data_IF_390687184365
#
_entry.id   IF_390687184365
#
_cell.length_a   1.000
_cell.length_b   1.000
_cell.length_c   1.000
_cell.angle_alpha   90.00
_cell.angle_beta   90.00
_cell.angle_gamma   90.00
#
_symmetry.space_group_name_H-M   'P 1'
#
loop_
_entity.id
_entity.type
_entity.pdbx_description
1 polymer ?
#
# COMPACT_ATOMS: atom_id res chain seq x y z
N UNK A 1 -2.78 -63.49 -41.04
CA UNK A 1 -3.62 -61.98 -41.47
C UNK A 1 -3.19 -61.08 -40.10
N UNK A 2 -2.09 -60.56 -39.78
CA UNK A 2 -2.17 -59.81 -38.61
C UNK A 2 -2.62 -58.56 -38.84
N UNK A 3 -3.25 -58.32 -38.00
CA UNK A 3 -4.13 -56.46 -37.85
C UNK A 3 -3.52 -55.89 -37.27
N UNK A 4 -2.37 -54.71 -37.58
CA UNK A 4 -1.73 -53.54 -37.06
C UNK A 4 -3.08 -52.13 -36.70
N UNK A 5 -3.43 -52.40 -35.30
CA UNK A 5 -3.77 -51.59 -34.51
C UNK A 5 -3.41 -50.54 -34.74
N UNK A 6 -3.68 -49.28 -35.72
CA UNK A 6 -2.68 -47.64 -35.44
C UNK A 6 -3.34 -46.83 -34.32
N UNK A 7 -2.59 -46.65 -33.37
CA UNK A 7 -3.29 -46.11 -32.50
C UNK A 7 -2.78 -44.11 -33.21
N UNK A 8 -4.02 -43.85 -32.89
CA UNK A 8 -3.54 -42.02 -33.44
C UNK A 8 -3.09 -41.58 -32.04
N UNK A 9 -2.06 -41.11 -32.51
CA UNK A 9 -0.65 -40.23 -31.52
C UNK A 9 -1.83 -38.62 -31.37
N UNK A 10 -2.25 -38.59 -30.26
CA UNK A 10 -3.32 -37.76 -29.71
C UNK A 10 -2.06 -36.23 -29.38
N UNK A 11 -1.89 -35.62 -30.52
CA UNK A 11 -0.92 -34.31 -30.41
C UNK A 11 -1.63 -33.16 -29.54
N UNK A 12 -1.11 -33.40 -28.14
CA UNK A 12 -1.94 -31.95 -27.26
C UNK A 12 -1.36 -30.78 -27.56
N UNK A 13 -1.79 -30.01 -28.55
CA UNK A 13 -1.75 -28.94 -28.76
C UNK A 13 -1.68 -28.31 -27.11
N UNK A 14 -0.66 -27.76 -26.89
CA UNK A 14 -0.03 -27.26 -25.78
C UNK A 14 -1.09 -25.43 -25.72
N UNK A 15 -1.76 -25.44 -24.99
CA UNK A 15 -2.74 -24.68 -24.67
C UNK A 15 -1.78 -23.55 -24.15
N UNK A 16 -1.24 -22.39 -24.65
CA UNK A 16 -0.79 -21.58 -24.45
C UNK A 16 -1.47 -20.70 -23.10
N UNK A 17 -0.73 -21.13 -21.70
CA UNK A 17 -1.70 -20.47 -20.87
C UNK A 17 -1.04 -19.13 -20.93
N UNK A 18 -1.84 -18.27 -21.43
CA UNK A 18 -1.92 -17.10 -21.67
C UNK A 18 -1.96 -16.28 -20.33
N UNK A 19 -1.42 -15.21 -20.65
CA UNK A 19 -1.04 -14.19 -19.97
C UNK A 19 -1.73 -13.60 -18.45
N UNK A 20 -1.40 -14.81 -17.48
CA UNK A 20 -2.59 -14.56 -15.99
C UNK A 20 -1.92 -14.31 -14.85
N UNK A 21 -2.18 -13.38 -14.11
CA UNK A 21 -2.32 -13.17 -13.06
C UNK A 21 -2.29 -14.32 -11.71
N UNK A 22 -1.83 -14.75 -11.03
CA UNK A 22 -1.46 -16.13 -10.07
C UNK A 22 -1.34 -15.51 -9.00
N UNK A 23 -1.85 -16.23 -7.77
CA UNK A 23 -1.64 -16.29 -6.60
C UNK A 23 -1.11 -17.22 -5.79
N UNK A 24 0.08 -17.21 -5.14
CA UNK A 24 0.42 -18.07 -4.53
C UNK A 24 0.22 -18.02 -2.98
N UNK A 25 -0.42 -18.07 -2.28
CA UNK A 25 -0.27 -18.29 -0.73
C UNK A 25 0.61 -19.09 0.46
N UNK A 26 1.39 -18.52 1.34
CA UNK A 26 2.03 -18.90 2.27
C UNK A 26 1.38 -18.92 3.34
N UNK A 27 0.55 -19.68 3.35
CA UNK A 27 -0.36 -19.34 4.89
C UNK A 27 0.57 -19.06 6.17
N UNK A 28 -0.42 -17.97 6.66
CA UNK A 28 -0.20 -17.23 7.74
C UNK A 28 1.55 -16.74 7.72
N UNK A 29 1.76 -16.38 6.59
CA UNK A 29 3.03 -15.19 6.47
C UNK A 29 2.70 -14.16 5.49
N UNK A 30 2.55 -14.54 4.20
CA UNK A 30 2.61 -14.19 2.92
C UNK A 30 1.99 -14.80 1.73
N UNK A 31 0.99 -13.24 1.10
CA UNK A 31 0.45 -13.71 -0.36
C UNK A 31 1.30 -13.06 -1.72
N UNK A 32 2.01 -13.94 -2.46
CA UNK A 32 2.74 -13.64 -3.51
C UNK A 32 1.78 -13.62 -5.20
N UNK A 33 2.12 -12.61 -5.33
CA UNK A 33 1.48 -12.11 -7.00
C UNK A 33 2.29 -12.27 -7.97
N UNK A 34 1.75 -13.77 -8.92
CA UNK A 34 2.92 -13.26 -10.07
C UNK A 34 1.95 -13.03 -11.47
N UNK A 35 2.64 -12.12 -12.41
CA UNK A 35 1.89 -12.25 -13.84
C UNK A 35 3.54 -12.03 -14.92
N UNK A 36 2.48 -13.37 -16.16
CA UNK A 36 3.32 -13.86 -16.95
C UNK A 36 4.63 -14.84 -16.07
N UNK A 37 4.64 -15.40 -14.79
CA UNK A 37 5.72 -16.41 -14.07
C UNK A 37 6.47 -15.21 -13.28
N UNK A 38 6.57 -13.70 -13.66
CA UNK A 38 7.44 -12.91 -12.95
C UNK A 38 6.23 -12.55 -11.99
N UNK A 39 7.45 -12.35 -10.76
CA UNK A 39 6.78 -11.49 -9.50
C UNK A 39 6.23 -10.00 -9.20
N UNK A 40 5.38 -9.41 -8.86
CA UNK A 40 4.45 -8.44 -9.11
C UNK A 40 4.65 -7.93 -7.42
N UNK A 41 3.91 -8.50 -6.69
CA UNK A 41 3.80 -7.98 -5.29
C UNK A 41 3.73 -9.38 -4.34
N UNK A 42 3.63 -8.57 -3.09
CA UNK A 42 3.69 -9.53 -2.06
C UNK A 42 3.24 -8.85 -0.66
N UNK A 43 2.03 -9.40 -0.37
CA UNK A 43 1.10 -8.73 0.80
C UNK A 43 1.57 -9.82 2.09
N UNK A 44 2.36 -9.63 2.94
CA UNK A 44 3.32 -9.60 4.19
C UNK A 44 1.88 -9.47 5.21
N UNK A 45 1.04 -10.87 5.65
CA UNK A 45 0.36 -11.12 6.91
C UNK A 45 0.43 -12.06 7.93
N UNK A 46 1.67 -12.56 8.41
CA UNK A 46 2.07 -13.14 9.29
C UNK A 46 1.85 -12.57 10.81
N UNK A 47 1.03 -13.46 11.73
CA UNK A 47 0.72 -13.29 12.88
C UNK A 47 1.33 -12.07 13.63
N UNK A 48 0.94 -11.43 14.57
CA UNK A 48 2.38 -11.13 15.67
C UNK A 48 2.72 -12.07 16.38
N UNK A 49 3.88 -11.76 16.35
CA UNK A 49 5.06 -12.13 16.97
C UNK A 49 5.69 -11.84 18.38
N UNK A 50 5.38 -11.98 19.59
CA UNK A 50 5.80 -11.26 21.12
C UNK A 50 7.57 -12.03 21.58
N UNK A 51 7.97 -12.83 20.50
CA UNK A 51 8.62 -13.56 21.08
C UNK A 51 10.05 -12.86 21.32
N UNK A 52 10.13 -11.72 20.52
CA UNK A 52 11.38 -10.91 20.67
C UNK A 52 10.15 -9.45 19.77
N UNK A 53 11.77 -8.60 20.53
CA UNK A 53 11.72 -7.57 19.76
C UNK A 53 11.35 -7.19 18.45
N UNK A 54 12.16 -7.98 17.69
CA UNK A 54 12.54 -7.92 16.46
C UNK A 54 11.42 -8.78 15.74
N UNK A 55 11.12 -9.94 16.40
CA UNK A 55 9.80 -10.64 15.93
C UNK A 55 8.37 -9.86 15.65
N UNK A 56 8.82 -9.03 16.69
CA UNK A 56 7.30 -8.20 17.15
C UNK A 56 7.52 -7.24 15.90
N UNK A 57 8.58 -6.30 15.62
CA UNK A 57 9.09 -5.25 14.52
C UNK A 57 8.19 -6.35 13.33
N UNK A 58 8.38 -7.08 13.05
CA UNK A 58 8.63 -7.45 11.79
C UNK A 58 6.97 -8.17 11.57
N UNK A 59 6.28 -8.38 12.45
CA UNK A 59 4.85 -8.88 11.79
C UNK A 59 3.84 -8.06 12.92
N UNK A 60 3.85 -7.01 13.42
CA UNK A 60 3.06 -6.27 14.05
C UNK A 60 1.91 -5.32 13.21
N UNK A 61 2.11 -5.38 11.96
CA UNK A 61 1.00 -5.03 10.76
C UNK A 61 1.16 -5.73 9.47
N UNK A 62 0.30 -6.00 8.63
CA UNK A 62 0.93 -6.43 7.30
C UNK A 62 0.62 -5.24 6.32
N UNK A 63 1.62 -5.57 5.62
CA UNK A 63 1.80 -4.60 4.49
C UNK A 63 2.26 -4.74 3.22
N UNK A 64 1.93 -4.15 1.96
CA UNK A 64 2.56 -4.80 0.60
C UNK A 64 3.46 -4.15 -0.05
N UNK A 65 4.17 -5.00 -0.48
CA UNK A 65 5.63 -4.95 -1.14
C UNK A 65 5.26 -5.12 -2.95
N UNK A 66 6.10 -4.30 -3.06
CA UNK A 66 5.99 -4.20 -5.20
C UNK A 66 7.38 -4.63 -5.43
N UNK A 67 7.19 -5.83 -6.06
CA UNK A 67 8.58 -6.33 -6.78
C UNK A 67 9.39 -5.43 -7.82
N UNK A 68 10.17 -5.82 -8.10
CA UNK A 68 11.37 -4.83 -9.17
C UNK A 68 10.95 -6.35 -10.22
N UNK A 69 10.19 -5.70 -11.25
CA UNK A 69 9.39 -6.54 -12.26
C UNK A 69 10.78 -7.32 -12.99
N UNK A 70 11.83 -7.11 -13.12
CA UNK A 70 12.71 -6.99 -14.03
C UNK A 70 13.89 -7.68 -12.78
N UNK A 71 14.47 -7.56 -11.97
CA UNK A 71 14.94 -8.36 -10.81
C UNK A 71 14.93 -9.43 -10.24
N UNK A 72 14.92 -10.78 -10.49
CA UNK A 72 14.54 -11.91 -9.68
C UNK A 72 14.49 -11.43 -8.01
N UNK A 73 13.35 -11.64 -7.24
CA UNK A 73 13.29 -12.05 -5.60
C UNK A 73 13.93 -10.49 -5.17
N UNK A 74 13.76 -9.82 -6.20
CA UNK A 74 14.16 -7.91 -5.18
C UNK A 74 12.97 -7.16 -5.85
N UNK A 75 13.15 -6.61 -4.20
CA UNK A 75 11.46 -5.22 -3.85
C UNK A 75 11.99 -3.68 -4.24
N UNK A 76 10.99 -2.74 -4.78
CA UNK A 76 11.34 -1.70 -4.93
C UNK A 76 11.17 -0.87 -3.69
N UNK A 77 10.46 -1.80 -2.68
CA UNK A 77 9.83 -1.32 -1.71
C UNK A 77 10.27 -1.73 0.00
N UNK A 78 10.41 -1.01 0.70
CA UNK A 78 10.88 -1.44 2.23
C UNK A 78 10.37 -2.77 3.08
N UNK A 79 10.76 -3.28 3.94
CA UNK A 79 10.09 -4.06 4.57
C UNK A 79 10.66 -4.08 6.11
N UNK A 80 10.74 -4.60 7.18
CA UNK A 80 11.28 -4.67 8.52
C UNK A 80 12.91 -4.03 8.58
N UNK A 81 13.20 -3.86 9.47
CA UNK A 81 14.55 -3.23 9.52
C UNK A 81 14.72 -1.97 8.60
N UNK A 82 16.15 -1.34 8.89
CA UNK A 82 16.73 -0.31 7.85
C UNK A 82 16.15 1.17 9.08
N UNK A 83 16.56 2.54 7.93
CA UNK A 83 16.19 3.52 8.55
C UNK A 83 14.57 3.78 8.93
N UNK A 84 14.19 4.11 9.99
CA UNK A 84 12.49 4.14 10.35
C UNK A 84 11.56 3.07 9.73
N UNK A 85 12.07 2.23 10.75
CA UNK A 85 11.16 0.67 10.47
C UNK A 85 10.33 0.59 11.01
N UNK A 86 9.19 1.66 11.08
CA UNK A 86 7.77 1.41 10.92
C UNK A 86 6.98 2.06 9.82
N UNK A 87 7.74 2.63 8.54
CA UNK A 87 7.20 2.57 7.42
C UNK A 87 8.09 1.61 6.61
N UNK A 88 6.81 1.07 6.08
CA UNK A 88 7.39 -0.44 5.31
C UNK A 88 5.85 -0.27 3.76
N UNK A 89 6.97 -0.49 2.85
CA UNK A 89 6.22 -0.52 1.53
C UNK A 89 4.78 0.17 0.92
N UNK A 90 3.90 -0.79 1.03
CA UNK A 90 2.42 0.32 0.80
C UNK A 90 1.67 -0.28 2.21
N UNK A 91 1.28 0.83 3.09
CA UNK A 91 0.44 0.71 3.86
C UNK A 91 -0.32 1.53 4.80
N UNK A 92 -1.12 1.66 5.56
CA UNK A 92 -2.32 2.02 6.19
C UNK A 92 -2.19 2.11 7.76
N UNK A 93 -2.72 3.30 8.45
CA UNK A 93 -2.46 3.23 9.91
C UNK A 93 -2.65 4.77 10.60
N UNK A 94 -2.94 5.10 11.43
CA UNK A 94 -2.55 6.66 12.48
C UNK A 94 -2.05 5.76 13.38
N UNK A 95 -1.03 7.17 13.80
CA UNK A 95 -0.31 7.96 14.98
C UNK A 95 -0.65 7.80 16.51
N UNK A 96 -2.20 8.24 15.76
CA UNK A 96 -2.99 9.17 17.21
C UNK A 96 -4.40 8.56 16.89
N UNK A 97 -4.86 7.22 17.56
CA UNK A 97 -5.98 7.20 17.39
C UNK A 97 -6.58 6.97 19.34
N UNK A 98 -7.67 7.50 19.41
CA UNK A 98 -8.63 7.47 20.74
C UNK A 98 -9.33 6.64 20.21
N UNK A 99 -10.82 6.02 21.37
CA UNK A 99 -11.70 5.62 21.74
C UNK A 99 -12.39 5.74 22.98
N UNK A 100 -13.50 5.67 23.33
CA UNK A 100 -14.21 5.14 24.33
C UNK A 100 -14.78 3.52 24.11
N UNK A 101 -14.35 2.58 24.81
CA UNK A 101 -14.45 1.28 24.71
C UNK A 101 -16.14 0.78 25.26
N UNK A 102 -16.35 -0.55 25.44
CA UNK A 102 -17.76 -0.71 25.95
C UNK A 102 -18.10 -0.97 27.28
N UNK A 103 -17.38 -0.56 28.01
CA UNK A 103 -17.23 -0.56 29.40
C UNK A 103 -16.96 0.81 30.05
N UNK A 104 -16.78 1.82 28.81
CA UNK A 104 -16.89 3.05 29.05
C UNK A 104 -15.34 3.69 29.55
N UNK A 105 -14.36 3.08 29.56
CA UNK A 105 -13.16 3.64 29.46
C UNK A 105 -12.38 4.09 28.25
N UNK A 106 -11.64 5.35 28.48
CA UNK A 106 -11.42 5.89 27.67
C UNK A 106 -9.91 5.88 27.13
N UNK A 107 -9.50 5.41 25.63
CA UNK A 107 -8.16 5.14 25.21
C UNK A 107 -7.79 5.86 24.60
N UNK A 108 -6.27 6.86 24.74
CA UNK A 108 -5.71 7.73 24.11
C UNK A 108 -4.61 7.94 23.62
N UNK A 109 -4.43 7.80 22.66
CA UNK A 109 -2.79 7.86 22.24
C UNK A 109 -2.25 6.05 21.06
N UNK A 110 -3.21 5.86 21.45
CA UNK A 110 -3.16 4.65 20.78
C UNK A 110 -2.40 4.76 19.16
N UNK A 111 -1.16 4.15 19.20
CA UNK A 111 -0.60 3.91 17.72
C UNK A 111 -0.57 2.85 16.83
N UNK A 112 -1.24 3.01 15.99
CA UNK A 112 -1.24 1.82 15.14
C UNK A 112 -0.36 1.88 13.63
N UNK A 113 0.35 3.41 13.88
CA UNK A 113 1.56 3.71 12.87
C UNK A 113 3.16 3.24 13.23
N UNK A 114 3.07 3.29 14.47
CA UNK A 114 4.67 2.65 15.41
C UNK A 114 4.48 1.37 15.62
N UNK A 115 3.08 1.15 15.77
CA UNK A 115 2.51 -0.01 17.31
C UNK A 115 2.74 -0.26 17.83
N UNK A 116 2.26 1.16 18.73
CA UNK A 116 2.37 1.47 20.33
C UNK A 116 1.40 1.28 21.16
N UNK A 117 0.85 0.60 22.24
CA UNK A 117 -0.19 0.20 22.57
C UNK A 117 -1.45 0.01 21.67
N UNK A 118 -0.71 -0.28 20.37
CA UNK A 118 -1.80 -1.12 19.18
C UNK A 118 -1.16 -1.66 18.31
N UNK A 119 -1.69 -2.19 17.56
CA UNK A 119 -1.47 -3.30 16.06
C UNK A 119 -2.14 -3.25 15.12
N UNK A 120 -1.79 -4.26 14.21
CA UNK A 120 -2.73 -4.69 12.99
C UNK A 120 -2.80 -6.21 12.68
N UNK A 121 -4.15 -6.89 13.50
CA UNK A 121 -3.73 -8.02 12.48
C UNK A 121 -4.67 -8.86 11.58
N UNK A 122 -4.07 -9.50 10.64
CA UNK A 122 -4.35 -10.10 9.63
C UNK A 122 -5.36 -11.42 10.01
N UNK A 123 -6.88 -11.42 10.15
CA UNK A 123 -7.59 -12.70 10.27
C UNK A 123 -7.68 -13.28 9.69
N UNK A 124 -8.28 -13.19 7.90
CA UNK A 124 -8.40 -13.96 7.00
C UNK A 124 -8.52 -13.53 5.49
N UNK A 125 -8.61 -13.98 4.48
CA UNK A 125 -9.00 -13.38 3.30
C UNK A 125 -10.43 -13.72 3.18
N UNK A 126 -11.06 -12.60 3.13
CA UNK A 126 -12.46 -12.76 2.37
C UNK A 126 -12.40 -13.14 1.22
N UNK A 127 -11.99 -12.39 0.63
CA UNK A 127 -11.95 -12.79 -1.02
C UNK A 127 -10.39 -12.83 -1.55
N UNK A 128 -10.44 -13.41 -2.70
CA UNK A 128 -9.10 -13.30 -4.01
C UNK A 128 -9.36 -13.87 -4.67
N UNK A 129 -9.08 -13.42 -6.42
CA UNK A 129 -9.15 -13.95 -7.47
C UNK A 129 -7.62 -13.16 -8.45
N UNK A 130 -7.77 -14.18 -9.87
CA UNK A 130 -6.71 -13.65 -10.37
C UNK A 130 -7.77 -13.85 -11.58
N UNK A 131 -7.34 -13.59 -12.45
CA UNK A 131 -7.50 -13.84 -14.31
C UNK A 131 -6.15 -13.11 -15.00
N UNK A 132 -6.32 -13.05 -16.45
CA UNK A 132 -5.96 -12.31 -17.38
C UNK A 132 -5.62 -10.63 -17.25
N UNK A 133 -6.53 -10.49 -16.80
CA UNK A 133 -7.01 -8.84 -16.37
C UNK A 133 -6.50 -8.24 -15.04
N UNK A 134 -6.53 -8.94 -14.41
CA UNK A 134 -6.56 -8.52 -12.78
C UNK A 134 -6.05 -9.76 -11.95
N UNK A 135 -5.97 -9.34 -10.83
CA UNK A 135 -5.67 -10.27 -9.89
C UNK A 135 -6.33 -9.40 -8.53
N UNK A 136 -6.83 -9.86 -7.08
CA UNK A 136 -7.51 -9.02 -6.19
C UNK A 136 -7.45 -9.46 -4.99
N UNK A 137 -7.43 -8.91 -3.75
CA UNK A 137 -8.03 -9.67 -2.92
C UNK A 137 -8.75 -8.77 -1.50
N UNK A 138 -9.19 -9.03 -0.73
CA UNK A 138 -9.34 -8.32 0.42
C UNK A 138 -9.30 -9.22 1.79
N UNK A 139 -8.71 -8.27 2.46
CA UNK A 139 -8.12 -9.03 3.83
C UNK A 139 -8.85 -8.49 5.04
N UNK A 140 -9.73 -8.86 5.96
CA UNK A 140 -9.95 -8.95 7.11
C UNK A 140 -8.83 -8.29 8.12
N UNK A 141 -8.56 -6.97 8.67
CA UNK A 141 -7.69 -6.90 9.74
C UNK A 141 -8.38 -6.10 11.30
N UNK A 142 -8.16 -6.93 12.13
CA UNK A 142 -8.00 -6.48 13.38
C UNK A 142 -7.97 -5.57 13.86
N UNK A 143 -7.89 -3.82 14.42
CA UNK A 143 -7.35 -3.05 15.04
C UNK A 143 -7.23 -3.29 16.47
N UNK A 144 -6.10 -3.52 17.18
CA UNK A 144 -6.26 -3.77 18.60
C UNK A 144 -5.36 -3.12 19.48
N UNK A 145 -6.04 -2.82 20.06
CA UNK A 145 -5.62 -1.84 21.46
C UNK A 145 -4.35 -2.09 22.64
N UNK A 146 -4.56 -1.43 23.53
CA UNK A 146 -3.38 -2.01 24.23
C UNK A 146 -3.88 -3.04 25.80
N UNK A 147 -5.06 -3.09 26.12
CA UNK A 147 -6.03 -4.30 26.13
C UNK A 147 -6.14 -4.93 25.78
N UNK A 148 -5.70 -5.15 24.59
CA UNK A 148 -5.52 -6.53 23.65
C UNK A 148 -6.87 -6.87 22.72
N UNK A 149 -8.06 -6.29 22.68
CA UNK A 149 -8.62 -6.23 22.41
C UNK A 149 -9.14 -5.65 20.62
N UNK A 150 -9.72 -6.08 19.37
CA UNK A 150 -10.13 -5.35 18.72
C UNK A 150 -10.98 -4.21 19.03
N UNK A 151 -10.27 -3.13 18.64
CA UNK A 151 -11.42 -1.42 18.87
C UNK A 151 -11.95 -1.09 17.24
N UNK A 152 -11.48 -1.63 16.38
CA UNK A 152 -12.28 -1.79 14.92
C UNK A 152 -11.53 -2.58 13.98
N UNK A 153 -12.62 -2.91 13.15
CA UNK A 153 -12.20 -3.89 12.01
C UNK A 153 -11.77 -3.00 10.99
N UNK A 154 -10.86 -3.38 9.98
CA UNK A 154 -10.89 -2.96 8.71
C UNK A 154 -10.90 -3.75 7.52
N UNK A 155 -12.04 -3.57 6.26
CA UNK A 155 -11.70 -4.26 5.64
C UNK A 155 -10.73 -3.47 4.33
N UNK A 156 -9.66 -4.46 4.11
CA UNK A 156 -8.70 -3.87 3.12
C UNK A 156 -8.64 -4.25 1.99
N UNK A 157 -8.81 -3.72 0.60
CA UNK A 157 -9.42 -4.62 -0.92
C UNK A 157 -7.91 -3.76 -1.43
N UNK A 158 -6.90 -4.52 -2.46
CA UNK A 158 -5.78 -4.44 -2.97
C UNK A 158 -5.93 -5.16 -4.76
N UNK A 159 -6.09 -4.41 -5.61
CA UNK A 159 -5.85 -5.11 -7.04
C UNK A 159 -5.40 -4.68 -8.09
N UNK A 160 -4.85 -5.25 -8.17
CA UNK A 160 -3.32 -5.95 -9.40
C UNK A 160 -3.66 -5.39 -10.67
N UNK A 161 -3.31 -4.81 -12.02
CA UNK A 161 -3.37 -4.94 -13.19
C UNK A 161 -2.21 -4.14 -13.46
N UNK A 162 -2.15 -4.61 -14.76
CA UNK A 162 -0.88 -3.69 -15.87
C UNK A 162 -1.66 -2.90 -16.69
N UNK A 163 -0.67 -1.62 -17.09
CA UNK A 163 -1.36 -0.70 -17.94
C UNK A 163 -0.18 -0.56 -19.07
N UNK A 164 0.35 -1.17 -20.02
CA UNK A 164 1.54 -1.29 -20.88
C UNK A 164 3.07 -2.48 -19.79
N UNK A 165 3.64 -1.52 -19.50
CA UNK A 165 4.73 -1.93 -18.64
C UNK A 165 4.71 -1.42 -17.34
N UNK A 166 3.09 -0.67 -16.91
CA UNK A 166 3.08 -0.43 -15.29
C UNK A 166 2.28 -0.75 -14.88
N UNK A 167 2.35 -1.14 -13.36
CA UNK A 167 1.79 -1.93 -11.93
C UNK A 167 0.96 -0.67 -11.79
N UNK A 168 -0.62 -0.95 -11.53
CA UNK A 168 -1.42 -0.42 -11.20
C UNK A 168 -1.79 -1.15 -9.89
N UNK A 169 -1.85 -0.66 -8.82
CA UNK A 169 -1.93 -0.67 -7.31
C UNK A 169 -3.54 -0.13 -6.71
N UNK A 170 -4.77 -1.06 -6.94
CA UNK A 170 -5.73 0.29 -6.74
C UNK A 170 -6.09 -0.23 -4.85
N UNK A 171 -5.92 0.38 -3.61
CA UNK A 171 -6.07 -0.05 -2.68
C UNK A 171 -7.33 0.96 -2.18
N UNK A 172 -8.53 0.04 -1.55
CA UNK A 172 -9.69 0.55 -0.64
C UNK A 172 -9.52 0.09 0.41
N UNK A 173 -10.04 1.10 1.49
CA UNK A 173 -10.18 0.12 2.80
C UNK A 173 -11.33 1.10 3.78
N UNK A 174 -12.21 0.54 3.99
CA UNK A 174 -13.46 0.33 5.19
C UNK A 174 -13.04 0.29 6.38
N UNK A 175 -12.77 1.26 7.25
CA UNK A 175 -12.48 0.82 8.73
C UNK A 175 -13.82 0.93 9.46
N UNK A 176 -14.39 0.04 10.21
CA UNK A 176 -14.99 0.12 10.92
C UNK A 176 -15.18 0.02 12.52
N UNK A 177 -15.68 0.82 13.39
CA UNK A 177 -15.26 0.52 15.12
C UNK A 177 -16.47 -0.38 15.40
N UNK A 178 -15.46 -1.20 16.22
CA UNK A 178 -16.38 -2.33 17.07
C UNK A 178 -16.73 -1.60 18.31
N UNK A 179 -15.91 -0.43 18.82
CA UNK A 179 -16.46 0.63 19.81
C UNK A 179 -17.45 1.55 19.55
N UNK A 180 -18.43 2.24 20.96
CA UNK A 180 -19.52 3.22 20.46
C UNK A 180 -18.48 4.47 19.57
N UNK A 181 -17.52 4.70 20.07
CA UNK A 181 -16.90 5.89 19.25
C UNK A 181 -15.47 5.90 19.00
N UNK A 182 -14.91 6.47 17.93
CA UNK A 182 -13.22 6.08 17.88
C UNK A 182 -12.92 7.32 17.22
N UNK A 183 -11.74 8.18 17.64
CA UNK A 183 -11.29 9.52 16.19
C UNK A 183 -9.60 8.61 16.27
N UNK A 184 -9.92 8.80 14.67
CA UNK A 184 -8.17 8.65 13.89
C UNK A 184 -8.08 10.30 13.43
N UNK A 185 -5.99 10.04 13.90
CA UNK A 185 -5.44 10.99 13.34
C UNK A 185 -4.22 10.77 13.25
N UNK A 186 -3.46 12.24 13.57
CA UNK A 186 -1.42 12.31 13.46
C UNK A 186 -1.11 13.40 13.18
N UNK A 187 0.22 13.31 12.17
CA UNK A 187 0.25 14.22 11.44
C UNK A 187 1.45 13.63 9.80
N UNK A 188 1.36 14.65 8.88
CA UNK A 188 1.73 14.43 7.84
C UNK A 188 2.94 13.33 7.73
N UNK A 189 3.60 12.98 8.71
CA UNK A 189 4.72 11.87 8.17
C UNK A 189 4.23 10.10 9.04
N UNK A 190 3.52 10.38 9.88
CA UNK A 190 2.60 9.29 10.65
C UNK A 190 1.64 8.42 10.55
N UNK A 191 0.49 8.74 9.54
CA UNK A 191 -0.68 8.83 9.40
C UNK A 191 -1.11 8.83 7.71
N UNK A 192 -2.46 8.42 7.91
CA UNK A 192 -3.18 8.09 6.53
C UNK A 192 -1.96 6.42 5.45
N UNK A 193 -2.96 6.69 4.40
CA UNK A 193 -1.85 5.85 3.33
C UNK A 193 -0.36 6.82 2.75
N UNK A 194 0.10 5.36 2.95
CA UNK A 194 1.55 6.04 2.04
C UNK A 194 2.42 4.81 1.30
N UNK A 195 3.17 5.28 0.72
CA UNK A 195 4.15 4.31 -0.26
C UNK A 195 5.71 4.65 0.35
N UNK A 196 6.35 3.30 0.61
CA UNK A 196 7.79 3.45 1.34
C UNK A 196 8.38 2.75 0.20
N UNK A 197 9.60 3.18 -0.23
CA UNK A 197 10.79 2.72 -1.49
C UNK A 197 11.18 2.22 -0.85
N UNK A 198 12.44 1.27 -0.90
CA UNK A 198 13.23 0.20 -0.63
C UNK A 198 14.11 1.15 0.35
N UNK A 199 14.62 0.20 1.21
CA UNK A 199 15.84 1.09 2.31
C UNK A 199 17.14 1.98 1.34
N UNK A 200 17.98 1.44 0.37
CA UNK A 200 18.41 1.57 -0.33
C UNK A 200 18.52 3.48 -0.87
N UNK A 201 17.06 3.65 -0.86
CA UNK A 201 16.94 5.36 -1.24
C UNK A 201 17.38 5.91 0.13
N UNK A 202 17.36 5.64 1.20
CA UNK A 202 18.12 6.54 2.03
C UNK A 202 19.69 6.10 2.27
N UNK A 203 20.19 4.62 2.11
CA UNK A 203 21.23 4.85 2.43
C UNK A 203 22.16 5.52 1.40
N UNK A 204 21.78 5.25 -0.11
CA UNK A 204 22.89 5.45 -1.45
C UNK A 204 22.24 6.61 -2.12
N UNK A 205 20.58 6.71 -2.23
CA UNK A 205 20.32 7.74 -3.44
C UNK A 205 19.13 8.67 -2.87
N UNK A 206 18.84 8.82 -1.58
CA UNK A 206 17.81 10.20 -1.08
C UNK A 206 18.43 11.20 -1.93
N UNK A 207 19.09 11.64 -1.90
CA UNK A 207 19.41 13.21 -2.58
C UNK A 207 19.06 12.96 -4.39
N UNK A 208 19.03 12.17 -4.85
CA UNK A 208 18.35 11.72 -6.45
C UNK A 208 16.57 11.65 -6.24
N UNK A 209 16.31 11.83 -5.21
CA UNK A 209 14.75 11.25 -5.23
C UNK A 209 14.18 12.70 -6.07
N UNK A 210 13.63 12.73 -6.67
CA UNK A 210 12.55 13.56 -6.74
C UNK A 210 10.70 13.62 -6.62
N UNK A 211 10.26 14.41 -7.25
CA UNK A 211 9.01 14.63 -6.95
C UNK A 211 8.17 15.51 -8.35
N UNK A 212 7.34 14.99 -8.69
CA UNK A 212 6.35 15.70 -9.96
C UNK A 212 4.95 16.22 -9.30
N UNK A 213 4.41 17.17 -9.27
CA UNK A 213 3.39 17.87 -8.20
C UNK A 213 2.07 18.56 -9.40
N UNK A 214 1.11 18.35 -9.20
CA UNK A 214 0.22 19.20 -10.36
C UNK A 214 0.67 20.98 -10.46
N UNK A 215 0.89 21.80 -9.51
CA UNK A 215 1.11 23.06 -9.19
C UNK A 215 2.52 23.66 -9.71
N UNK A 216 3.43 22.87 -9.46
CA UNK A 216 4.60 22.78 -9.76
C UNK A 216 5.57 22.54 -10.10
N UNK A 217 4.85 21.28 -11.10
CA UNK A 217 5.85 20.22 -11.97
C UNK A 217 6.63 19.82 -11.19
N UNK A 218 8.02 19.60 -11.64
CA UNK A 218 9.03 18.42 -11.33
C UNK A 218 10.03 19.19 -10.21
N UNK A 219 10.04 18.93 -9.19
CA UNK A 219 11.43 19.63 -8.46
C UNK A 219 12.32 19.12 -8.68
N UNK A 220 13.48 19.94 -8.09
CA UNK A 220 14.64 19.55 -8.22
C UNK A 220 15.10 18.24 -7.48
N UNK A 221 15.84 17.44 -7.30
CA UNK A 221 16.60 16.44 -6.77
C UNK A 221 16.67 16.63 -4.98
N UNK A 222 16.44 16.16 -4.54
CA UNK A 222 16.14 16.27 -2.76
C UNK A 222 14.59 17.88 -2.43
N UNK A 223 14.43 18.48 -3.56
CA UNK A 223 13.28 18.77 -2.59
C UNK A 223 12.35 18.39 -2.11
N UNK A 224 11.67 18.51 -0.92
CA UNK A 224 10.11 18.08 -0.34
C UNK A 224 9.71 19.30 -0.18
N UNK A 225 7.94 19.15 -0.37
CA UNK A 225 7.21 19.79 0.25
C UNK A 225 5.99 19.16 1.48
N UNK A 226 6.13 19.57 1.98
CA UNK A 226 5.56 19.15 3.58
C UNK A 226 4.42 19.91 3.91
N UNK A 227 3.26 19.39 4.23
CA UNK A 227 2.50 19.97 4.99
C UNK A 227 2.34 20.60 6.33
N UNK A 228 2.79 21.91 6.81
CA UNK A 228 2.93 22.29 7.82
C UNK A 228 1.59 23.65 8.32
N UNK A 229 1.47 24.28 9.64
CA UNK A 229 0.72 25.25 10.20
C UNK A 229 0.87 26.33 9.43
N UNK A 230 2.58 26.49 8.63
CA UNK A 230 3.00 27.58 8.19
C UNK A 230 2.44 27.28 6.08
N UNK A 231 2.38 26.00 6.33
CA UNK A 231 2.77 25.62 4.58
C UNK A 231 0.99 24.69 4.41
N UNK A 232 0.12 25.78 4.64
CA UNK A 232 -1.42 25.10 4.82
C UNK A 232 -2.07 25.95 3.36
N UNK A 233 -1.93 25.07 2.19
CA UNK A 233 -2.17 25.55 0.90
C UNK A 233 -2.44 24.37 0.12
N UNK A 234 -3.23 24.69 -0.91
CA UNK A 234 -3.36 23.85 -2.18
C UNK A 234 -1.87 22.92 -2.17
N UNK A 235 -0.52 23.48 -2.40
CA UNK A 235 0.77 22.80 -2.40
C UNK A 235 0.86 21.49 -1.44
N UNK A 236 -0.10 21.73 -0.15
CA UNK A 236 0.10 20.20 0.80
C UNK A 236 -1.63 19.99 1.23
N UNK A 237 -2.05 20.86 0.72
CA UNK A 237 -3.72 20.00 0.64
C UNK A 237 -4.81 19.24 -0.17
N UNK A 238 -5.02 18.57 -0.18
CA UNK A 238 -6.32 17.82 -0.98
C UNK A 238 -5.57 17.55 -2.46
N UNK A 239 -4.51 17.57 -2.98
CA UNK A 239 -3.60 17.23 -4.17
C UNK A 239 -4.11 16.07 -4.35
N UNK A 240 -4.98 15.95 -6.06
CA UNK A 240 -5.16 15.09 -6.44
C UNK A 240 -4.58 13.96 -6.73
N UNK A 241 -3.28 14.24 -7.17
CA UNK A 241 -2.01 13.49 -7.46
C UNK A 241 -0.74 14.31 -7.07
N UNK A 242 0.40 12.99 -6.54
CA UNK A 242 1.45 13.32 -6.54
C UNK A 242 2.69 12.43 -6.92
N UNK A 243 3.91 12.65 -7.60
CA UNK A 243 4.44 11.26 -8.19
C UNK A 243 5.71 11.24 -7.15
N UNK A 244 6.50 10.16 -7.07
CA UNK A 244 7.81 10.31 -6.74
C UNK A 244 8.79 9.56 -7.57
N UNK A 245 9.64 10.18 -7.65
CA UNK A 245 10.93 9.44 -8.66
C UNK A 245 12.17 9.02 -7.40
N UNK A 246 12.62 7.96 -7.84
CA UNK A 246 13.69 7.51 -6.80
C UNK A 246 14.65 6.44 -7.78
N UNK A 247 15.36 5.77 -7.33
CA UNK A 247 16.63 5.08 -7.29
C UNK A 247 17.14 3.83 -6.59
N UNK A 248 16.47 2.54 -6.89
CA UNK A 248 16.53 1.59 -6.28
C UNK A 248 17.40 0.15 -7.64
N UNK A 249 18.28 -0.20 -6.84
CA UNK A 249 19.03 -1.32 -7.96
C UNK A 249 19.69 -0.89 -8.94
N UNK A 250 20.17 0.43 -8.74
CA UNK A 250 20.34 1.45 -10.00
C UNK A 250 19.77 1.53 -11.08
N UNK A 251 18.63 1.66 -10.87
CA UNK A 251 16.94 1.97 -11.87
C UNK A 251 16.26 3.15 -11.38
N UNK A 252 16.27 4.15 -12.31
CA UNK A 252 15.08 4.66 -12.27
C UNK A 252 13.82 4.45 -11.79
N UNK A 253 12.87 4.50 -11.27
CA UNK A 253 11.11 4.36 -10.69
C UNK A 253 10.60 5.49 -10.79
N UNK A 254 9.33 5.71 -11.04
CA UNK A 254 8.81 6.70 -10.91
C UNK A 254 6.89 6.25 -10.19
N UNK A 255 6.79 6.28 -8.72
CA UNK A 255 5.49 5.85 -8.24
C UNK A 255 4.67 7.18 -8.30
N UNK A 256 3.64 6.93 -9.00
CA UNK A 256 2.39 7.94 -8.77
C UNK A 256 1.40 7.64 -7.33
N UNK A 257 0.84 8.42 -6.77
CA UNK A 257 0.00 8.55 -5.48
C UNK A 257 -1.23 9.10 -5.97
N UNK A 258 -2.59 8.69 -6.12
CA UNK A 258 -3.55 9.09 -7.06
C UNK A 258 -4.93 9.11 -5.52
N UNK A 259 -5.32 10.15 -5.22
CA UNK A 259 -6.35 10.05 -4.29
C UNK A 259 -7.55 10.19 -4.63
N UNK A 260 -8.53 9.73 -4.47
CA UNK A 260 -10.09 10.23 -4.76
C UNK A 260 -10.70 11.17 -3.91
N UNK A 261 -11.25 11.70 -4.88
CA UNK A 261 -12.28 12.74 -3.79
C UNK A 261 -12.81 12.98 -2.66
N UNK A 262 -13.65 11.65 -3.15
CA UNK A 262 -14.40 11.40 -1.99
C UNK A 262 -13.55 10.38 -0.83
N UNK A 263 -12.32 11.18 -0.72
CA UNK A 263 -11.24 10.42 0.77
C UNK A 263 -11.51 11.54 1.54
N UNK A 264 -11.54 11.74 3.11
CA UNK A 264 -11.78 12.30 4.11
C UNK A 264 -10.89 13.63 3.50
N UNK A 265 -11.16 15.14 4.11
CA UNK A 265 -10.44 16.60 3.69
C UNK A 265 -10.89 16.67 4.99
N UNK A 266 -9.49 17.93 5.31
CA UNK A 266 -8.61 18.09 4.64
C UNK A 266 -7.34 16.90 4.57
N UNK A 267 -6.74 16.11 3.53
CA UNK A 267 -6.07 15.66 3.51
C UNK A 267 -4.38 16.33 3.22
N UNK A 268 -3.51 15.85 4.11
CA UNK A 268 -2.44 17.29 3.78
C UNK A 268 -1.22 15.80 3.90
N UNK A 269 -0.16 16.28 2.92
CA UNK A 269 0.60 15.54 2.09
C UNK A 269 2.13 15.91 2.46
N UNK A 270 2.74 14.89 2.73
CA UNK A 270 4.06 14.98 3.27
C UNK A 270 5.39 13.77 1.90
N UNK A 271 5.77 14.84 2.06
CA UNK A 271 7.10 14.04 1.28
C UNK A 271 8.84 13.53 1.79
N UNK A 272 9.38 12.58 1.58
CA UNK A 272 10.55 12.32 1.79
C UNK A 272 11.95 11.94 1.08
N UNK A 273 13.26 12.70 0.68
CA UNK A 273 14.18 12.58 -0.17
C UNK A 273 14.71 11.11 -0.21
N UNK A 274 14.47 10.51 1.59
CA UNK A 274 14.39 8.88 1.28
C UNK A 274 13.65 8.50 1.04
N UNK A 275 12.75 8.29 0.49
CA UNK A 275 11.84 7.76 -0.65
C UNK A 275 10.38 7.18 0.05
N UNK A 276 9.69 7.95 0.82
CA UNK A 276 8.71 8.02 1.94
C UNK A 276 7.61 9.28 1.42
N UNK A 277 6.62 8.81 0.91
CA UNK A 277 5.50 10.11 0.80
C UNK A 277 4.05 9.16 0.61
N UNK A 278 3.29 10.47 0.93
CA UNK A 278 1.21 10.17 1.42
C UNK A 278 0.99 10.89 1.74
N UNK A 279 -0.65 10.55 2.00
CA UNK A 279 -1.79 11.82 3.21
C UNK A 279 -2.10 11.57 3.94
N UNK A 280 -2.58 12.07 4.85
CA UNK A 280 -3.04 11.73 6.04
C UNK A 280 -4.57 12.96 6.30
N UNK A 281 -5.06 12.78 7.17
CA UNK A 281 -6.82 13.26 7.48
C UNK A 281 -6.80 12.93 9.16
N UNK A 282 -8.11 13.64 9.29
CA UNK A 282 -8.60 13.16 10.84
C UNK A 282 -9.83 12.82 10.78
N UNK A 283 -10.35 11.78 10.94
CA UNK A 283 -11.72 11.89 11.28
C UNK A 283 -12.49 10.78 12.42
N UNK A 284 -13.60 11.40 12.64
CA UNK A 284 -14.34 10.87 13.98
C UNK A 284 -15.52 9.62 13.60
N UNK A 285 -15.48 8.53 14.22
CA UNK A 285 -16.04 7.23 13.57
C UNK A 285 -17.34 7.11 14.59
N UNK A 286 -18.14 5.94 14.44
CA UNK A 286 -19.02 5.46 14.83
C UNK A 286 -19.11 4.09 14.44
N UNK A 287 -19.88 3.16 14.60
CA UNK A 287 -19.75 1.32 13.69
C UNK A 287 -20.80 1.95 12.73
N UNK A 288 -21.58 2.70 12.58
CA UNK A 288 -23.34 3.03 11.79
C UNK A 288 -22.47 3.94 10.14
N UNK A 289 -21.38 4.31 10.46
CA UNK A 289 -20.31 5.67 10.04
C UNK A 289 -18.98 4.79 9.57
N UNK A 290 -18.43 3.94 9.09
CA UNK A 290 -17.29 3.69 8.96
C UNK A 290 -16.27 4.83 7.95
N UNK A 291 -15.14 4.43 8.41
CA UNK A 291 -14.24 5.62 7.52
C UNK A 291 -13.64 4.46 6.08
N UNK A 292 -14.54 4.94 4.90
CA UNK A 292 -13.89 4.66 3.69
C UNK A 292 -12.96 5.41 3.04
N UNK A 293 -11.70 4.44 2.23
CA UNK A 293 -10.86 5.28 1.61
C UNK A 293 -10.40 4.36 0.03
N UNK A 294 -10.26 5.25 -1.16
CA UNK A 294 -9.35 4.70 -2.48
C UNK A 294 -8.64 5.60 -2.90
N UNK A 295 -7.53 5.11 -3.25
CA UNK A 295 -6.58 5.09 -3.50
C UNK A 295 -5.94 4.67 -4.71
N UNK A 296 -4.94 5.27 -5.63
CA UNK A 296 -4.52 4.30 -6.58
C UNK A 296 -3.16 4.60 -7.00
N UNK A 297 -2.01 3.75 -6.70
CA UNK A 297 -0.72 4.03 -6.97
C UNK A 297 -0.02 3.37 -8.62
N UNK A 298 0.42 4.20 -9.48
CA UNK A 298 0.93 3.47 -10.80
C UNK A 298 2.46 3.49 -10.56
N UNK A 299 2.91 2.46 -10.66
CA UNK A 299 4.18 1.88 -10.46
C UNK A 299 5.25 1.72 -12.11
N UNK A 300 6.08 2.80 -12.16
CA UNK A 300 6.93 2.90 -13.41
C UNK A 300 8.08 2.60 -13.37
N UNK A 301 8.89 1.79 -14.21
CA UNK A 301 9.99 2.02 -14.15
C UNK A 301 10.95 2.90 -15.45
N UNK A 302 11.34 3.95 -14.85
CA UNK A 302 11.32 5.45 -15.63
C UNK A 302 11.02 6.45 -14.89
N UNK A 303 11.37 7.93 -15.46
CA UNK A 303 11.10 8.80 -15.57
C UNK A 303 9.62 9.04 -16.29
N UNK A 304 9.17 9.85 -14.96
CA UNK A 304 7.28 10.48 -15.61
C UNK A 304 7.38 11.79 -16.08
N UNK A 305 6.83 12.43 -16.98
CA UNK A 305 6.38 13.86 -16.84
C UNK A 305 4.86 14.00 -16.05
N UNK A 306 4.73 15.46 -15.97
CA UNK A 306 3.96 15.76 -15.01
C UNK A 306 2.28 15.38 -15.63
N UNK A 307 2.35 15.47 -17.42
CA UNK A 307 0.96 15.50 -17.36
C UNK A 307 1.00 13.98 -18.00
N UNK A 308 2.04 12.66 -18.09
CA UNK A 308 1.51 11.25 -17.35
C UNK A 308 0.98 11.23 -16.69
N UNK A 309 1.44 11.48 -14.97
CA UNK A 309 0.63 11.50 -14.05
C UNK A 309 -0.25 11.99 -13.85
N UNK A 310 -0.94 13.41 -14.35
CA UNK A 310 -2.17 13.59 -14.54
C UNK A 310 -2.94 12.94 -15.27
N UNK A 311 -2.22 12.23 -16.34
CA UNK A 311 -3.49 11.31 -17.17
C UNK A 311 -3.98 10.09 -16.25
N UNK A 312 -2.89 9.65 -15.66
CA UNK A 312 -3.68 8.23 -14.81
C UNK A 312 -4.35 8.71 -13.97
N UNK A 313 -4.11 10.43 -13.31
CA UNK A 313 -5.36 10.86 -12.62
C UNK A 313 -6.61 10.79 -13.13
N UNK A 314 -6.39 11.23 -14.40
CA UNK A 314 -7.78 11.31 -14.61
C UNK A 314 -8.57 9.93 -15.72
N UNK A 315 -7.97 8.93 -15.39
CA UNK A 315 -8.43 7.38 -16.07
C UNK A 315 -8.62 7.54 -14.56
N UNK A 316 -7.87 7.06 -13.58
CA UNK A 316 -8.53 6.65 -11.93
C UNK A 316 -9.49 7.08 -11.74
N UNK A 317 -10.43 8.41 -12.09
CA UNK A 317 -11.33 8.96 -12.04
C UNK A 317 -12.55 8.47 -12.46
N UNK A 318 -12.35 8.23 -14.12
CA UNK A 318 -13.70 7.61 -15.26
C UNK A 318 -13.61 6.29 -14.84
N UNK A 319 -12.62 5.08 -14.22
CA UNK A 319 -12.95 3.57 -14.13
C UNK A 319 -13.66 3.37 -12.45
N UNK A 320 -14.30 4.32 -11.73
CA UNK A 320 -14.73 3.81 -10.20
C UNK A 320 -16.19 4.02 -10.44
#
# INVERSE_FOLDING_TARGET
MKILFFSPAIWAIPISLGHAFEWTDTEGKHLDLTHDGRSIARYIYEPIDESSAKRREATYKPFCHIYDRYLKDQFITKGPGGQFTHHRGIFYGFSRVSYTDRDGEKHEKIDTWHCRGGHLVHREFLEHSADSESASFTSLIDWVGDDGRPFAEEKRSMTFSMSGDDILVDFGSTLTPTVPEMRVDGDPQHAGFQFRAHNDVNDQHKSATYYIRPDTGIAKMGETINWSTKLDDKTTRNIPWKAMSFVVHDKRYTVCYLDHPENPKPARYSERDYGRFGSYFSADLVPKEPLTVRYRLVIHQGEMKSEEVAQHSERFLRNQ
#
